data_IF_569815784803
#
_entry.id   IF_569815784803
#
_cell.length_a   1.000
_cell.length_b   1.000
_cell.length_c   1.000
_cell.angle_alpha   90.00
_cell.angle_beta   90.00
_cell.angle_gamma   90.00
#
_symmetry.space_group_name_H-M   'P 1'
#
loop_
_entity.id
_entity.type
_entity.pdbx_description
1 polymer ?
#
# COMPACT_ATOMS: atom_id res chain seq x y z
N UNK A 1 5.49 18.24 -21.82
CA UNK A 1 6.63 18.06 -20.96
C UNK A 1 7.87 17.37 -21.05
N UNK A 2 6.79 15.99 -21.73
CA UNK A 2 8.07 14.87 -22.34
C UNK A 2 9.25 15.84 -23.75
N UNK A 3 8.99 16.10 -24.37
CA UNK A 3 9.27 17.06 -25.25
C UNK A 3 10.69 17.77 -24.65
N UNK A 4 10.18 18.73 -23.37
CA UNK A 4 11.15 19.52 -22.60
C UNK A 4 11.94 18.91 -22.31
N UNK A 5 11.18 17.79 -21.24
CA UNK A 5 12.00 16.69 -20.69
C UNK A 5 13.52 16.18 -21.02
N UNK A 6 13.00 15.60 -22.16
CA UNK A 6 13.84 15.08 -23.19
C UNK A 6 14.82 15.96 -23.69
N UNK A 7 14.85 17.39 -23.97
CA UNK A 7 15.50 18.35 -24.36
C UNK A 7 16.51 18.41 -23.24
N UNK A 8 15.68 18.60 -22.17
CA UNK A 8 16.75 18.90 -20.82
C UNK A 8 18.24 17.76 -21.03
N UNK A 9 17.80 16.45 -21.04
CA UNK A 9 18.52 15.33 -21.10
C UNK A 9 19.59 15.27 -21.91
N UNK A 10 19.07 16.01 -23.06
CA UNK A 10 20.05 16.25 -24.40
C UNK A 10 20.94 16.93 -24.11
N UNK A 11 20.58 17.90 -23.40
CA UNK A 11 21.45 19.29 -23.19
C UNK A 11 22.66 18.60 -22.15
N UNK A 12 22.10 18.25 -21.52
CA UNK A 12 22.88 17.73 -20.16
C UNK A 12 24.01 16.75 -20.60
N UNK A 13 23.62 15.83 -21.92
CA UNK A 13 24.64 14.96 -22.02
C UNK A 13 25.91 15.45 -23.39
N UNK A 14 25.05 16.64 -24.19
CA UNK A 14 25.97 17.37 -24.85
C UNK A 14 27.13 18.18 -23.59
N UNK A 15 27.06 18.81 -22.40
CA UNK A 15 27.59 19.43 -21.65
C UNK A 15 28.50 18.50 -21.08
N UNK A 16 27.75 17.01 -20.52
CA UNK A 16 29.04 16.19 -20.35
C UNK A 16 29.70 15.42 -21.12
N UNK A 17 29.62 15.79 -22.32
CA UNK A 17 30.86 15.76 -23.70
C UNK A 17 31.72 17.00 -23.79
N UNK A 18 31.32 17.87 -23.62
CA UNK A 18 32.22 19.22 -24.05
C UNK A 18 33.27 18.99 -22.76
N UNK A 19 32.53 18.86 -21.61
CA UNK A 19 33.34 18.64 -20.38
C UNK A 19 34.45 17.78 -20.70
N UNK A 20 34.66 16.62 -21.16
CA UNK A 20 35.61 15.35 -21.31
C UNK A 20 36.09 16.14 -22.51
N UNK A 21 35.67 16.96 -23.41
CA UNK A 21 36.74 17.34 -24.77
C UNK A 21 37.49 18.14 -24.33
N UNK A 22 37.08 19.33 -22.68
CA UNK A 22 37.83 20.29 -22.38
C UNK A 22 39.29 19.65 -21.70
N UNK A 23 39.22 18.24 -21.54
CA UNK A 23 40.11 17.31 -20.30
C UNK A 23 41.39 17.14 -21.89
N UNK A 24 41.07 17.15 -22.93
CA UNK A 24 42.02 16.74 -24.15
C UNK A 24 42.53 17.40 -24.73
N UNK A 25 44.11 17.40 -24.82
CA UNK A 25 44.85 17.89 -25.66
C UNK A 25 44.97 17.90 -26.97
N UNK A 26 44.63 19.26 -27.40
CA UNK A 26 44.31 19.40 -29.08
C UNK A 26 45.80 18.88 -29.82
N UNK A 27 47.03 19.20 -29.09
CA UNK A 27 47.78 19.20 -29.79
C UNK A 27 48.57 17.45 -29.78
N UNK A 28 48.00 16.77 -28.76
CA UNK A 28 48.88 15.37 -28.61
C UNK A 28 47.59 14.87 -30.17
N UNK A 29 48.70 14.11 -30.80
CA UNK A 29 48.55 13.10 -31.67
C UNK A 29 47.42 12.10 -31.24
N UNK A 30 47.58 11.51 -29.88
CA UNK A 30 46.71 10.38 -29.46
C UNK A 30 45.34 10.71 -29.09
N UNK A 31 44.81 12.28 -29.10
CA UNK A 31 44.10 12.61 -28.58
C UNK A 31 43.20 13.43 -29.33
N UNK A 32 43.76 13.28 -30.76
CA UNK A 32 42.84 14.08 -32.31
C UNK A 32 41.45 12.87 -32.16
N UNK A 33 42.17 11.72 -32.35
CA UNK A 33 40.79 10.87 -32.87
C UNK A 33 39.70 10.89 -31.54
N UNK A 34 40.30 11.00 -30.08
CA UNK A 34 39.11 11.33 -29.19
C UNK A 34 38.28 12.57 -29.63
N UNK A 35 38.96 13.72 -29.86
CA UNK A 35 38.44 14.81 -30.05
C UNK A 35 37.46 14.77 -31.17
N UNK A 36 38.02 14.50 -32.53
CA UNK A 36 37.00 14.39 -33.93
C UNK A 36 36.18 13.01 -33.08
N UNK A 37 35.74 12.20 -32.91
CA UNK A 37 34.77 11.30 -32.37
C UNK A 37 33.82 12.43 -31.26
N UNK A 38 34.23 12.78 -30.17
CA UNK A 38 33.57 13.43 -29.25
C UNK A 38 32.35 14.89 -30.34
N UNK A 39 33.07 15.54 -31.04
CA UNK A 39 32.42 16.26 -31.87
C UNK A 39 31.70 16.20 -32.81
N UNK A 40 32.15 14.77 -33.52
CA UNK A 40 30.97 14.31 -34.03
C UNK A 40 29.65 13.62 -33.40
N UNK A 41 30.04 13.14 -32.51
CA UNK A 41 28.98 12.85 -31.94
C UNK A 41 28.17 13.80 -31.37
N UNK A 42 28.47 15.37 -30.91
CA UNK A 42 27.38 16.59 -30.88
C UNK A 42 26.93 16.65 -31.51
N UNK A 43 27.34 16.42 -32.71
CA UNK A 43 26.92 17.09 -34.33
C UNK A 43 25.71 16.15 -34.35
N UNK A 44 26.26 15.10 -34.84
CA UNK A 44 25.00 13.63 -35.10
C UNK A 44 23.77 14.02 -33.96
N UNK A 45 24.31 14.82 -32.35
CA UNK A 45 22.94 14.36 -31.49
C UNK A 45 22.20 16.25 -31.82
N UNK A 46 22.94 16.87 -32.11
CA UNK A 46 22.49 18.26 -32.36
C UNK A 46 21.57 18.26 -33.79
N UNK A 47 22.19 16.88 -34.68
CA UNK A 47 21.03 17.20 -35.52
C UNK A 47 19.88 16.06 -35.66
N UNK A 48 19.64 15.74 -34.17
CA UNK A 48 18.74 14.38 -33.94
C UNK A 48 19.04 12.27 -34.26
N UNK A 49 20.47 12.57 -34.56
CA UNK A 49 20.47 11.45 -34.54
C UNK A 49 21.21 10.99 -33.60
N UNK A 50 20.68 9.79 -32.97
CA UNK A 50 21.21 9.18 -31.79
C UNK A 50 21.54 7.28 -32.10
N UNK A 51 22.86 7.05 -31.96
CA UNK A 51 22.82 6.00 -32.53
C UNK A 51 23.40 4.92 -31.68
N UNK A 52 23.74 5.51 -30.51
CA UNK A 52 23.95 4.12 -28.94
C UNK A 52 22.84 3.98 -28.43
N UNK A 53 22.28 3.05 -27.37
CA UNK A 53 21.27 2.94 -26.46
C UNK A 53 21.47 3.91 -25.81
N UNK A 54 22.61 4.23 -25.10
CA UNK A 54 22.40 5.61 -24.53
C UNK A 54 22.03 6.68 -24.69
N UNK A 55 22.03 6.94 -25.67
CA UNK A 55 21.56 8.65 -26.51
C UNK A 55 20.21 8.23 -26.80
N UNK A 56 19.82 6.91 -27.43
CA UNK A 56 18.28 6.63 -27.52
C UNK A 56 17.22 6.56 -26.00
N UNK A 57 17.90 6.67 -25.17
CA UNK A 57 17.34 6.80 -23.72
C UNK A 57 17.04 8.16 -24.06
N UNK A 58 17.30 8.92 -24.47
CA UNK A 58 17.25 10.33 -24.09
C UNK A 58 16.16 10.78 -24.73
N UNK A 59 16.04 10.59 -25.67
CA UNK A 59 14.62 10.76 -26.63
C UNK A 59 13.31 9.41 -26.32
N UNK A 60 13.74 8.45 -25.01
CA UNK A 60 12.50 7.46 -24.94
C UNK A 60 11.11 8.42 -24.10
N UNK A 61 9.81 7.39 -24.62
CA UNK A 61 8.54 7.82 -24.02
C UNK A 61 9.07 7.74 -22.23
N UNK A 62 8.42 8.61 -21.64
CA UNK A 62 8.38 8.82 -20.17
C UNK A 62 8.50 7.36 -19.69
N UNK A 63 8.78 7.04 -18.83
CA UNK A 63 8.35 5.61 -18.34
C UNK A 63 7.75 5.98 -16.54
N UNK A 64 6.82 5.57 -16.50
CA UNK A 64 5.95 5.98 -14.99
C UNK A 64 6.44 4.62 -13.93
N UNK A 65 7.55 3.59 -14.29
CA UNK A 65 7.57 2.90 -13.41
C UNK A 65 9.50 3.36 -13.28
N UNK A 66 9.69 4.54 -13.70
CA UNK A 66 10.85 4.74 -13.99
C UNK A 66 11.08 5.70 -12.11
N UNK A 67 12.16 5.40 -11.17
CA UNK A 67 11.73 6.42 -10.51
C UNK A 67 12.84 7.55 -10.48
N UNK A 68 13.18 8.25 -11.61
CA UNK A 68 13.57 9.55 -11.55
C UNK A 68 12.37 10.27 -12.74
N UNK A 69 12.42 9.86 -13.65
CA UNK A 69 11.15 10.11 -15.04
C UNK A 69 9.76 10.65 -14.29
N UNK A 70 9.36 9.13 -13.50
CA UNK A 70 8.05 9.70 -12.22
C UNK A 70 7.93 10.58 -11.40
N UNK A 71 8.56 11.21 -10.49
CA UNK A 71 8.85 12.23 -9.75
C UNK A 71 9.06 13.36 -10.77
N UNK A 72 10.09 13.59 -11.62
CA UNK A 72 10.19 14.64 -12.63
C UNK A 72 8.69 14.80 -12.91
N UNK A 73 8.11 14.32 -13.45
CA UNK A 73 6.75 14.01 -13.94
C UNK A 73 5.73 14.89 -13.06
N UNK A 74 5.73 14.05 -11.84
CA UNK A 74 4.96 14.97 -10.78
C UNK A 74 5.19 16.17 -10.00
N UNK A 75 6.26 16.32 -9.53
CA UNK A 75 6.75 17.10 -8.82
C UNK A 75 7.47 18.59 -9.75
N UNK A 76 7.82 18.44 -10.88
CA UNK A 76 8.63 19.76 -11.30
C UNK A 76 7.86 20.52 -11.99
N UNK A 77 8.12 22.00 -12.19
CA UNK A 77 6.85 23.10 -12.21
C UNK A 77 6.34 22.92 -14.05
N UNK A 78 6.73 21.80 -14.94
CA UNK A 78 6.83 22.27 -16.13
C UNK A 78 5.70 20.71 -16.06
N UNK A 79 5.56 20.20 -14.83
CA UNK A 79 4.79 18.61 -14.77
C UNK A 79 3.82 18.66 -14.25
N UNK A 80 2.61 17.98 -13.32
CA UNK A 80 1.90 18.05 -12.33
C UNK A 80 2.10 19.01 -11.27
N UNK A 81 3.19 19.09 -11.03
CA UNK A 81 3.66 20.51 -9.97
C UNK A 81 2.77 19.76 -8.40
N UNK A 82 2.94 18.87 -8.25
CA UNK A 82 2.47 18.19 -6.73
C UNK A 82 3.38 18.67 -5.63
N UNK A 83 2.90 19.09 -4.87
CA UNK A 83 3.85 19.69 -3.25
C UNK A 83 4.18 18.03 -2.81
N UNK A 84 5.44 18.16 -2.77
CA UNK A 84 6.12 16.53 -2.28
C UNK A 84 6.42 16.62 -0.63
N UNK A 85 5.36 15.92 -0.10
CA UNK A 85 4.94 15.12 1.02
C UNK A 85 5.41 14.11 1.67
N UNK A 86 6.70 13.72 1.02
CA UNK A 86 7.04 12.61 1.74
C UNK A 86 8.23 12.42 0.43
N UNK A 87 9.63 11.91 1.62
CA UNK A 87 10.88 11.89 1.02
C UNK A 87 11.22 10.18 1.13
N UNK A 88 11.94 9.76 -0.12
CA UNK A 88 12.37 8.12 0.26
C UNK A 88 13.47 7.69 1.09
N UNK A 89 13.86 6.93 0.95
CA UNK A 89 15.21 6.55 1.93
C UNK A 89 16.59 7.26 1.68
N UNK A 90 16.47 7.18 0.13
CA UNK A 90 17.60 8.23 -0.52
C UNK A 90 17.04 9.75 -0.97
N UNK A 91 16.49 10.37 0.40
CA UNK A 91 15.78 12.02 0.02
C UNK A 91 15.67 12.16 -1.09
N UNK A 92 15.12 11.58 -1.90
CA UNK A 92 14.07 12.00 -3.36
C UNK A 92 12.95 12.21 -2.60
N UNK A 93 12.00 12.81 -3.62
CA UNK A 93 9.89 12.66 -3.57
C UNK A 93 9.88 11.57 -3.52
N UNK A 94 9.34 11.05 -3.11
CA UNK A 94 8.15 9.60 -2.77
C UNK A 94 7.22 9.01 -3.95
N UNK A 95 7.39 8.33 -4.49
CA UNK A 95 5.90 8.02 -5.57
C UNK A 95 5.53 6.76 -4.96
N UNK A 96 5.63 6.51 -3.78
CA UNK A 96 4.96 4.90 -3.32
C UNK A 96 3.74 5.29 -3.01
N UNK A 97 2.78 3.84 -3.26
CA UNK A 97 1.36 3.82 -3.23
C UNK A 97 0.72 4.66 -1.65
N UNK A 98 1.35 4.60 -0.88
CA UNK A 98 0.82 5.75 0.21
C UNK A 98 0.69 7.45 -0.30
N UNK A 99 2.09 7.30 -0.50
CA UNK A 99 2.48 9.11 -1.12
C UNK A 99 1.35 8.94 -2.54
N UNK A 100 1.03 8.32 -3.25
CA UNK A 100 -0.02 8.96 -4.25
C UNK A 100 -1.12 8.67 -3.79
N UNK A 101 -1.81 7.78 -3.28
CA UNK A 101 -2.64 8.28 -2.42
C UNK A 101 -3.19 9.21 -1.63
N UNK A 102 -1.82 9.70 -0.29
CA UNK A 102 -2.13 10.50 0.11
C UNK A 102 -2.28 12.06 -0.63
N UNK A 103 -1.75 12.47 -1.72
CA UNK A 103 -1.54 13.48 -2.94
C UNK A 103 -3.11 13.10 -3.76
N UNK A 104 -3.76 12.39 -3.68
CA UNK A 104 -5.15 11.94 -4.95
C UNK A 104 -6.34 12.59 -3.53
N UNK A 105 -6.33 12.46 -1.88
CA UNK A 105 -6.70 12.95 -0.82
C UNK A 105 -6.88 15.02 -1.09
N UNK A 106 -5.77 15.66 -1.21
CA UNK A 106 -5.36 16.87 -1.37
C UNK A 106 -6.03 17.14 -2.78
N UNK A 107 -6.47 16.52 -4.00
CA UNK A 107 -6.98 16.70 -4.94
C UNK A 107 -8.73 17.29 -4.90
N UNK A 108 -8.71 18.19 -4.80
CA UNK A 108 -10.62 18.40 -4.54
C UNK A 108 -11.14 18.31 -5.74
N UNK A 109 -11.00 18.77 -7.04
CA UNK A 109 -12.20 18.32 -7.83
C UNK A 109 -11.77 17.36 -8.52
N UNK A 110 -12.82 16.14 -8.42
CA UNK A 110 -12.17 15.05 -9.07
C UNK A 110 -11.84 14.74 -10.66
N UNK A 111 -12.39 15.75 -11.25
CA UNK A 111 -12.46 15.23 -13.11
C UNK A 111 -11.44 16.12 -13.13
N UNK A 112 -10.64 17.05 -12.57
CA UNK A 112 -8.88 17.67 -12.80
C UNK A 112 -7.93 16.55 -13.06
N UNK A 113 -7.03 16.67 -13.93
CA UNK A 113 -5.78 16.08 -14.91
C UNK A 113 -5.14 15.53 -13.27
N UNK A 114 -4.97 16.53 -12.59
CA UNK A 114 -3.97 15.59 -11.66
C UNK A 114 -4.96 14.79 -11.16
N UNK A 115 -6.23 14.63 -10.69
CA UNK A 115 -7.01 13.67 -9.96
C UNK A 115 -7.16 12.26 -10.60
N UNK A 116 -7.24 12.62 -12.31
CA UNK A 116 -7.41 11.51 -12.98
C UNK A 116 -6.09 10.90 -13.56
N UNK A 117 -4.77 11.50 -13.53
CA UNK A 117 -3.55 10.97 -13.46
C UNK A 117 -3.39 10.13 -12.29
N UNK A 118 -3.48 10.55 -11.42
CA UNK A 118 -2.82 10.01 -10.21
C UNK A 118 -4.22 8.48 -9.48
N UNK A 119 -5.30 8.74 -9.70
CA UNK A 119 -6.41 7.74 -10.36
C UNK A 119 -5.98 6.54 -11.39
N UNK A 120 -5.21 6.96 -12.14
CA UNK A 120 -4.90 6.14 -13.36
C UNK A 120 -3.38 5.71 -13.06
N UNK A 121 -2.82 6.30 -12.93
CA UNK A 121 -1.28 5.53 -12.32
C UNK A 121 -1.59 4.77 -11.17
N UNK A 122 -2.42 4.95 -10.34
CA UNK A 122 -2.98 3.67 -8.80
C UNK A 122 -3.21 2.53 -9.50
N UNK A 123 -4.52 2.60 -10.64
CA UNK A 123 -4.75 1.66 -11.17
C UNK A 123 -4.05 0.67 -12.24
N UNK A 124 -2.88 1.55 -13.01
CA UNK A 124 -1.94 0.74 -13.59
C UNK A 124 -0.94 -0.02 -12.67
N UNK A 125 -0.52 0.66 -11.93
CA UNK A 125 0.37 -0.26 -10.81
C UNK A 125 -0.60 -1.41 -10.41
N UNK A 126 -1.58 -1.09 -9.46
CA UNK A 126 -2.40 -2.44 -9.36
C UNK A 126 -2.81 -3.47 -10.51
N UNK A 127 -2.53 -2.88 -11.59
CA UNK A 127 -2.95 -4.62 -12.82
C UNK A 127 -1.59 -4.59 -12.96
N UNK A 128 -0.15 -3.92 -13.37
CA UNK A 128 0.63 -4.04 -13.35
C UNK A 128 1.73 -5.23 -12.14
N UNK A 129 0.94 -5.33 -10.61
CA UNK A 129 1.12 -6.02 -9.83
C UNK A 129 0.84 -7.37 -10.36
N UNK A 130 -0.68 -7.30 -10.51
CA UNK A 130 -1.23 -8.68 -10.61
C UNK A 130 -0.59 -9.02 -11.71
N UNK A 131 -0.89 -8.77 -12.83
CA UNK A 131 0.06 -9.07 -14.40
C UNK A 131 1.46 -10.45 -13.69
N UNK A 132 2.04 -9.35 -13.30
CA UNK A 132 3.35 -9.97 -12.77
C UNK A 132 3.96 -10.31 -11.92
N UNK A 133 2.57 -10.72 -10.77
CA UNK A 133 3.14 -11.81 -10.00
C UNK A 133 2.20 -13.01 -10.38
N UNK A 134 0.80 -12.68 -10.71
CA UNK A 134 0.05 -13.81 -10.88
C UNK A 134 0.21 -14.44 -12.17
N UNK A 135 0.18 -13.89 -13.20
CA UNK A 135 0.42 -14.13 -14.62
C UNK A 135 1.39 -14.46 -15.37
N UNK A 136 2.31 -13.60 -15.47
CA UNK A 136 3.91 -14.03 -15.49
C UNK A 136 4.61 -14.87 -14.39
N UNK A 137 4.58 -14.15 -13.38
CA UNK A 137 5.35 -14.77 -12.46
C UNK A 137 5.25 -16.14 -11.46
N UNK A 138 3.69 -16.60 -12.03
CA UNK A 138 3.26 -18.39 -11.53
C UNK A 138 3.42 -19.10 -12.44
N UNK A 139 3.31 -18.46 -14.02
CA UNK A 139 3.83 -19.14 -15.05
C UNK A 139 5.10 -19.78 -15.25
N UNK A 140 5.77 -18.92 -14.43
CA UNK A 140 7.37 -19.35 -14.35
C UNK A 140 7.82 -19.97 -13.36
N UNK A 141 6.66 -20.73 -12.39
CA UNK A 141 6.85 -20.85 -11.56
C UNK A 141 6.13 -22.93 -11.35
N UNK A 142 5.38 -22.79 -12.78
CA UNK A 142 5.01 -23.93 -12.81
C UNK A 142 5.62 -24.88 -13.00
N UNK A 143 5.45 -26.59 -12.43
CA UNK A 143 6.58 -27.50 -12.71
C UNK A 143 6.10 -28.28 -13.39
N UNK A 144 6.55 -29.45 -14.21
CA UNK A 144 6.49 -30.15 -15.07
C UNK A 144 5.21 -31.13 -14.95
N UNK A 145 4.89 -31.27 -13.79
CA UNK A 145 3.37 -31.86 -13.18
C UNK A 145 2.07 -30.36 -13.18
N UNK A 146 2.36 -30.04 -14.13
CA UNK A 146 1.16 -28.76 -14.23
C UNK A 146 0.89 -28.06 -12.37
N UNK A 147 2.17 -27.77 -11.85
CA UNK A 147 1.20 -27.83 -10.48
C UNK A 147 2.39 -26.51 -9.67
N UNK A 148 1.66 -25.72 -9.02
CA UNK A 148 2.49 -24.66 -7.84
C UNK A 148 2.94 -25.02 -6.66
N UNK A 149 4.12 -25.38 -6.36
CA UNK A 149 4.78 -25.95 -5.44
C UNK A 149 5.43 -25.08 -4.26
N UNK A 150 4.58 -24.06 -3.34
CA UNK A 150 5.09 -22.92 -2.74
C UNK A 150 5.71 -23.56 -1.69
N UNK A 151 6.19 -23.02 -1.08
CA UNK A 151 7.30 -23.05 0.32
C UNK A 151 6.54 -22.19 1.56
N UNK A 152 6.30 -23.27 2.05
CA UNK A 152 5.75 -22.37 3.54
C UNK A 152 6.86 -22.75 4.98
N UNK A 153 7.27 -21.15 5.20
CA UNK A 153 8.36 -21.14 6.30
C UNK A 153 7.85 -20.86 7.36
N UNK A 154 8.00 -21.33 8.34
CA UNK A 154 7.63 -21.59 9.81
C UNK A 154 8.39 -20.47 10.82
N UNK A 155 9.91 -20.03 10.47
CA UNK A 155 10.24 -18.96 11.16
C UNK A 155 10.42 -17.43 10.18
N UNK A 156 9.58 -17.37 9.01
CA UNK A 156 9.70 -16.45 8.16
C UNK A 156 9.05 -14.99 9.10
N UNK A 157 7.94 -14.78 9.70
CA UNK A 157 7.99 -13.90 10.52
C UNK A 157 8.07 -14.04 11.88
N UNK A 158 8.10 -12.36 12.60
CA UNK A 158 8.61 -12.06 14.08
C UNK A 158 7.33 -12.48 14.79
N UNK A 159 6.27 -12.18 13.90
CA UNK A 159 5.07 -12.74 15.03
C UNK A 159 5.01 -13.95 15.14
N UNK A 160 5.74 -15.26 14.64
CA UNK A 160 5.16 -16.93 14.44
C UNK A 160 4.11 -17.02 13.27
N UNK A 161 3.57 -16.18 13.07
CA UNK A 161 2.99 -16.82 11.20
C UNK A 161 3.27 -17.27 9.99
N UNK A 162 2.82 -18.08 9.74
CA UNK A 162 3.64 -18.41 8.69
C UNK A 162 3.85 -17.49 7.35
N UNK A 163 5.11 -17.59 6.24
CA UNK A 163 5.11 -17.06 5.53
C UNK A 163 5.24 -17.87 4.57
N UNK A 164 5.08 -17.23 3.04
CA UNK A 164 5.27 -17.94 1.76
C UNK A 164 5.84 -17.78 0.60
N UNK A 165 6.80 -18.86 0.21
CA UNK A 165 7.38 -18.15 -0.66
C UNK A 165 7.75 -18.70 -1.88
N UNK A 166 7.79 -18.56 -3.43
CA UNK A 166 8.03 -19.31 -4.27
C UNK A 166 6.88 -20.39 -5.21
N UNK A 167 5.74 -20.12 -5.21
CA UNK A 167 5.37 -18.45 -5.05
C UNK A 167 4.39 -18.47 -3.85
N UNK A 168 4.81 -16.91 -3.56
CA UNK A 168 4.04 -16.85 -1.87
C UNK A 168 2.39 -16.81 -2.15
N UNK A 169 1.53 -18.40 -1.51
CA UNK A 169 0.21 -18.74 -1.74
C UNK A 169 -0.85 -18.17 -1.13
N UNK A 170 0.15 -17.19 0.45
CA UNK A 170 -0.99 -16.17 1.28
C UNK A 170 -1.47 -14.71 0.35
N UNK A 171 -1.13 -14.62 0.10
CA UNK A 171 -1.34 -13.38 -1.14
C UNK A 171 -2.28 -13.52 -1.96
N UNK A 172 -3.01 -14.54 -2.13
CA UNK A 172 -3.60 -14.85 -3.29
C UNK A 172 -5.17 -13.77 -3.47
N UNK A 173 -5.11 -12.72 -4.69
CA UNK A 173 -5.93 -11.56 -4.64
C UNK A 173 -7.33 -12.52 -3.94
N UNK A 174 -8.26 -11.55 -3.13
CA UNK A 174 -9.76 -12.15 -3.17
C UNK A 174 -10.36 -12.16 -4.64
N UNK A 175 -11.39 -13.02 -4.47
CA UNK A 175 -12.76 -12.89 -5.74
C UNK A 175 -13.25 -11.53 -6.04
N UNK A 176 -13.32 -10.79 -5.21
CA UNK A 176 -13.87 -9.28 -5.45
C UNK A 176 -12.85 -8.58 -6.18
N UNK A 177 -11.87 -8.63 -5.95
CA UNK A 177 -10.26 -8.20 -6.89
C UNK A 177 -10.40 -8.31 -8.15
N UNK A 178 -10.18 -10.14 -7.79
CA UNK A 178 -10.29 -10.69 -9.17
C UNK A 178 -10.47 -12.58 -9.40
N UNK A 179 -11.85 -12.43 -9.79
CA UNK A 179 -12.12 -13.70 -9.72
C UNK A 179 -11.28 -14.56 -10.29
N UNK A 180 -10.88 -14.64 -11.57
CA UNK A 180 -9.93 -15.34 -12.15
C UNK A 180 -8.89 -15.57 -11.90
N UNK A 181 -8.00 -15.13 -11.50
CA UNK A 181 -6.64 -15.58 -10.72
C UNK A 181 -7.06 -16.76 -9.96
N UNK A 182 -8.12 -16.81 -8.97
CA UNK A 182 -8.58 -17.89 -8.21
C UNK A 182 -9.04 -19.11 -8.64
N UNK A 183 -9.47 -19.01 -9.64
CA UNK A 183 -10.08 -19.90 -10.73
C UNK A 183 -9.31 -20.62 -11.59
N UNK A 184 -8.09 -20.21 -11.70
CA UNK A 184 -6.62 -21.25 -12.23
C UNK A 184 -6.37 -21.73 -11.22
N UNK A 185 -6.35 -21.64 -9.97
CA UNK A 185 -6.22 -23.04 -9.19
C UNK A 185 -6.95 -23.87 -8.87
N UNK A 186 -6.72 -25.19 -9.49
CA UNK A 186 -7.75 -26.75 -9.60
C UNK A 186 -7.41 -27.29 -8.62
N UNK A 187 -8.39 -27.82 -8.18
CA UNK A 187 -8.38 -29.45 -7.71
C UNK A 187 -7.95 -30.36 -8.82
N UNK A 188 -7.46 -31.51 -8.48
CA UNK A 188 -6.66 -32.31 -9.03
C UNK A 188 -7.82 -33.47 -9.47
N UNK A 189 -8.38 -33.91 -10.23
CA UNK A 189 -9.30 -34.73 -11.37
C UNK A 189 -9.63 -35.97 -9.86
N UNK A 190 -10.83 -36.06 -9.19
CA UNK A 190 -11.38 -36.82 -8.59
C UNK A 190 -11.06 -35.94 -7.18
N UNK A 191 -10.54 -34.59 -6.51
CA UNK A 191 -10.51 -34.29 -5.27
C UNK A 191 -11.04 -33.02 -5.77
N UNK A 192 -11.51 -31.93 -4.21
CA UNK A 192 -12.17 -31.07 -4.25
C UNK A 192 -11.04 -30.03 -2.86
N UNK A 193 -10.93 -29.15 -3.23
CA UNK A 193 -10.90 -28.05 -2.25
C UNK A 193 -11.44 -27.73 -1.15
N UNK A 194 -11.33 -28.06 0.06
CA UNK A 194 -12.01 -27.84 1.25
C UNK A 194 -11.32 -26.38 1.73
N UNK A 195 -11.78 -25.17 1.91
CA UNK A 195 -11.62 -24.22 2.40
C UNK A 195 -12.54 -24.01 3.98
N UNK A 196 -11.17 -24.12 4.71
CA UNK A 196 -11.82 -23.66 6.29
C UNK A 196 -11.18 -22.41 6.79
N UNK A 197 -11.61 -21.75 7.40
CA UNK A 197 -11.30 -20.61 7.64
C UNK A 197 -11.75 -20.12 9.51
N UNK A 198 -11.32 -19.39 10.37
CA UNK A 198 -12.24 -19.17 11.82
C UNK A 198 -12.36 -18.00 11.37
N UNK A 199 -14.09 -17.58 12.18
CA UNK A 199 -14.86 -16.17 11.70
C UNK A 199 -14.30 -16.03 12.71
N UNK A 200 -13.51 -14.62 12.20
CA UNK A 200 -12.93 -13.37 12.61
C UNK A 200 -12.02 -13.64 14.09
N UNK A 201 -11.13 -14.75 14.19
CA UNK A 201 -10.56 -15.30 15.17
C UNK A 201 -10.16 -14.07 15.93
N UNK A 202 -9.18 -13.18 15.28
CA UNK A 202 -8.48 -12.19 15.96
C UNK A 202 -9.24 -11.32 17.04
N UNK A 203 -10.57 -10.83 16.50
CA UNK A 203 -11.65 -10.13 17.31
C UNK A 203 -11.91 -11.07 18.65
N UNK A 204 -12.31 -12.21 18.44
CA UNK A 204 -12.73 -13.49 18.96
C UNK A 204 -11.73 -13.29 20.40
N UNK A 205 -10.08 -13.59 20.33
CA UNK A 205 -8.92 -13.30 21.16
C UNK A 205 -9.17 -11.97 21.74
N UNK A 206 -9.33 -11.15 21.14
CA UNK A 206 -9.12 -9.20 21.48
C UNK A 206 -10.35 -9.53 22.73
N UNK A 207 -11.39 -10.03 22.15
CA UNK A 207 -12.64 -9.92 22.99
C UNK A 207 -12.38 -10.73 24.53
N UNK A 208 -12.00 -11.61 24.29
CA UNK A 208 -11.22 -12.54 25.98
C UNK A 208 -10.65 -12.21 26.81
N UNK A 209 -9.38 -11.72 25.72
CA UNK A 209 -7.93 -10.71 26.92
C UNK A 209 -8.91 -9.58 27.48
N UNK A 210 -9.49 -8.78 26.40
CA UNK A 210 -9.84 -7.91 27.03
C UNK A 210 -10.83 -7.55 27.95
N UNK A 211 -11.94 -8.55 28.21
CA UNK A 211 -13.05 -9.18 28.58
C UNK A 211 -13.67 -7.95 28.49
N UNK A 212 -14.14 -7.24 27.17
CA UNK A 212 -15.03 -6.21 26.65
C UNK A 212 -16.52 -7.13 26.38
N UNK A 213 -17.19 -6.28 26.80
CA UNK A 213 -18.50 -6.99 26.75
C UNK A 213 -19.41 -6.84 25.79
N UNK A 214 -19.36 -5.38 24.47
CA UNK A 214 -19.37 -5.18 23.33
C UNK A 214 -19.43 -6.35 22.33
N UNK A 215 -17.68 -6.58 22.41
CA UNK A 215 -17.72 -7.69 21.61
C UNK A 215 -18.15 -9.32 22.01
N UNK A 216 -17.59 -9.45 23.46
CA UNK A 216 -17.89 -11.03 24.08
C UNK A 216 -19.63 -11.08 24.04
N UNK A 217 -20.69 -10.14 24.08
CA UNK A 217 -22.28 -10.44 23.76
C UNK A 217 -22.22 -10.45 22.77
N UNK A 218 -21.98 -9.85 21.57
CA UNK A 218 -22.13 -9.91 20.01
C UNK A 218 -21.68 -11.16 19.55
N UNK A 219 -20.47 -11.86 19.95
CA UNK A 219 -20.29 -13.15 20.07
C UNK A 219 -20.29 -14.38 20.21
N UNK A 220 -21.37 -13.81 21.86
CA UNK A 220 -22.25 -15.00 22.67
C UNK A 220 -23.64 -15.35 21.68
N UNK A 221 -24.15 -14.32 21.24
CA UNK A 221 -25.04 -14.20 20.76
C UNK A 221 -25.44 -14.14 18.96
N UNK A 222 -23.99 -14.59 18.65
CA UNK A 222 -23.89 -15.19 16.64
C UNK A 222 -24.38 -13.86 16.16
N UNK A 223 -23.87 -12.83 17.15
CA UNK A 223 -24.02 -11.47 16.13
C UNK A 223 -22.78 -11.04 14.89
N UNK A 224 -23.17 -10.13 14.02
CA UNK A 224 -22.14 -9.87 13.13
C UNK A 224 -21.67 -8.76 14.06
N UNK A 225 -20.32 -8.61 14.87
CA UNK A 225 -19.93 -7.70 15.54
C UNK A 225 -19.32 -6.11 14.97
N UNK A 226 -19.41 -5.99 13.71
CA UNK A 226 -18.61 -4.48 12.67
C UNK A 226 -20.36 -4.12 12.40
N UNK A 227 -21.38 -5.12 12.23
CA UNK A 227 -22.77 -4.79 12.03
C UNK A 227 -23.48 -4.12 12.89
N UNK A 228 -23.16 -4.67 14.49
CA UNK A 228 -23.09 -4.39 16.34
C UNK A 228 -23.12 -3.01 16.31
N UNK A 229 -21.63 -2.44 15.88
CA UNK A 229 -20.64 -1.32 16.43
C UNK A 229 -21.68 -0.67 15.38
N UNK A 230 -21.94 -0.59 14.23
CA UNK A 230 -22.43 0.06 13.24
C UNK A 230 -24.03 0.60 13.78
N UNK A 231 -24.82 -0.41 14.40
CA UNK A 231 -26.04 -0.25 14.83
C UNK A 231 -26.30 0.46 15.90
N UNK A 232 -24.77 0.09 16.94
CA UNK A 232 -25.26 1.11 18.36
C UNK A 232 -24.92 2.23 18.11
N UNK A 233 -23.60 2.71 16.69
CA UNK A 233 -23.17 3.97 16.53
C UNK A 233 -24.38 4.75 15.41
N UNK A 234 -25.52 4.38 15.25
CA UNK A 234 -26.55 5.01 14.35
C UNK A 234 -27.69 4.45 14.95
N UNK A 235 -27.60 4.27 16.47
CA UNK A 235 -28.51 4.12 17.29
C UNK A 235 -30.08 3.38 16.61
N UNK A 236 -29.82 2.50 16.39
CA UNK A 236 -30.99 1.64 15.66
C UNK A 236 -30.54 0.25 16.18
N UNK A 237 -31.95 -0.59 16.46
CA UNK A 237 -32.24 -2.15 17.08
C UNK A 237 -30.85 -2.90 16.13
N UNK A 238 -30.60 -4.17 16.62
CA UNK A 238 -29.46 -5.20 16.10
C UNK A 238 -30.31 -5.59 14.61
N UNK A 239 -31.09 -5.93 14.91
CA UNK A 239 -32.02 -6.74 14.30
C UNK A 239 -32.52 -6.25 12.96
N UNK A 240 -33.13 -4.70 13.28
CA UNK A 240 -33.40 -3.55 12.35
C UNK A 240 -32.35 -3.83 11.08
N UNK A 241 -30.91 -3.24 11.84
CA UNK A 241 -29.87 -3.04 11.04
C UNK A 241 -29.30 -4.56 10.03
N UNK A 242 -29.66 -5.61 10.36
CA UNK A 242 -28.95 -6.61 10.02
C UNK A 242 -30.25 -7.14 8.72
N UNK A 243 -31.93 -7.08 9.34
CA UNK A 243 -32.84 -7.27 7.98
C UNK A 243 -32.32 -5.87 6.91
N UNK A 244 -32.00 -4.75 7.21
CA UNK A 244 -31.44 -4.12 5.90
C UNK A 244 -30.35 -4.52 5.49
N UNK A 245 -29.44 -4.63 6.34
CA UNK A 245 -28.15 -5.60 5.39
C UNK A 245 -28.39 -6.75 4.76
N UNK A 246 -29.37 -7.54 5.09
CA UNK A 246 -29.56 -8.59 4.50
C UNK A 246 -30.63 -8.29 3.35
N UNK A 247 -31.11 -8.03 3.09
CA UNK A 247 -32.54 -7.13 2.14
C UNK A 247 -31.67 -6.75 0.71
N UNK A 248 -31.27 -7.07 -0.41
CA UNK A 248 -30.44 -6.57 -1.60
C UNK A 248 -31.42 -5.82 -1.87
N UNK A 249 -32.95 -5.48 -1.92
CA UNK A 249 -33.64 -4.49 -2.31
C UNK A 249 -34.01 -3.85 -1.44
N UNK A 250 -33.82 -3.40 -0.62
CA UNK A 250 -33.76 -2.60 0.62
C UNK A 250 -32.98 -1.24 0.29
N UNK A 251 -33.70 0.03 0.21
CA UNK A 251 -33.30 1.13 -0.12
C UNK A 251 -32.01 1.44 0.58
N UNK A 252 -31.76 1.59 1.55
CA UNK A 252 -30.62 1.71 2.44
C UNK A 252 -29.77 0.31 2.66
N UNK A 253 -30.34 -0.41 1.86
CA UNK A 253 -28.97 -1.84 1.98
C UNK A 253 -27.70 -1.32 1.38
N UNK A 254 -27.41 -0.59 0.81
CA UNK A 254 -25.57 -0.23 0.09
C UNK A 254 -25.26 0.69 1.47
N UNK A 255 -26.01 1.45 1.95
CA UNK A 255 -25.88 2.44 3.21
C UNK A 255 -24.92 1.33 4.21
N UNK A 256 -25.99 0.48 4.47
CA UNK A 256 -25.71 -0.50 5.65
C UNK A 256 -24.75 -1.25 5.44
N UNK A 257 -23.90 -1.59 3.69
CA UNK A 257 -22.58 -2.17 3.85
C UNK A 257 -21.59 -1.38 3.90
N UNK A 258 -21.99 0.02 3.82
CA UNK A 258 -20.72 1.08 4.09
C UNK A 258 -20.44 1.18 5.04
N UNK A 259 -21.67 1.73 6.06
CA UNK A 259 -21.69 1.76 7.41
C UNK A 259 -20.65 0.13 7.95
N UNK A 260 -21.18 -0.47 8.00
CA UNK A 260 -20.36 -1.98 8.24
C UNK A 260 -19.09 -2.20 7.91
N UNK A 261 -18.60 -1.43 6.67
CA UNK A 261 -17.19 -1.80 6.38
C UNK A 261 -16.49 -0.65 6.74
N UNK A 262 -17.14 0.48 7.20
CA UNK A 262 -16.25 1.93 7.69
C UNK A 262 -16.63 1.16 9.58
N UNK A 263 -17.09 0.47 10.33
CA UNK A 263 -16.75 -0.37 11.57
C UNK A 263 -16.21 -1.33 11.39
N UNK A 264 -15.70 -1.93 10.77
CA UNK A 264 -14.95 -3.08 10.33
C UNK A 264 -13.36 -2.08 10.18
N UNK A 265 -13.34 -1.02 9.49
CA UNK A 265 -11.95 -0.62 9.10
C UNK A 265 -11.47 -0.03 10.87
N UNK A 266 -12.26 0.61 11.44
CA UNK A 266 -12.41 1.39 12.36
C UNK A 266 -11.50 0.60 13.88
N UNK A 267 -12.46 -0.67 13.76
CA UNK A 267 -12.13 -1.84 14.94
C UNK A 267 -10.68 -2.39 14.67
N UNK A 268 -10.57 -2.89 13.33
CA UNK A 268 -8.95 -3.30 13.09
C UNK A 268 -7.87 -2.09 13.35
N UNK A 269 -8.23 -1.19 12.79
CA UNK A 269 -7.32 -0.34 12.93
C UNK A 269 -7.10 0.48 14.08
N UNK A 270 -7.91 0.36 15.06
CA UNK A 270 -7.50 0.67 16.16
C UNK A 270 -6.98 -0.42 16.98
N UNK A 271 -7.36 -1.39 16.93
CA UNK A 271 -6.79 -2.82 17.65
C UNK A 271 -4.87 -3.00 17.45
N UNK A 272 -5.01 -2.48 15.87
CA UNK A 272 -3.70 -2.42 15.42
C UNK A 272 -2.72 -1.05 15.70
N UNK A 273 -3.70 0.01 16.28
CA UNK A 273 -2.82 1.03 17.12
C UNK A 273 -2.84 2.15 15.45
N UNK A 274 -3.71 2.12 15.04
CA UNK A 274 -3.97 3.15 13.64
C UNK A 274 -4.00 4.43 14.62
N UNK A 275 -3.33 5.67 14.01
CA UNK A 275 -3.43 6.65 14.46
C UNK A 275 -4.57 7.70 13.61
N UNK A 276 -5.00 9.15 14.10
CA UNK A 276 -6.02 9.28 13.38
C UNK A 276 -5.87 9.42 11.72
N UNK A 277 -4.70 10.69 11.74
CA UNK A 277 -4.04 11.10 10.27
C UNK A 277 -3.94 9.52 9.28
N UNK A 278 -3.77 8.09 9.44
CA UNK A 278 -3.62 6.91 8.93
C UNK A 278 -5.26 6.39 8.59
N UNK A 279 -6.08 6.45 9.54
CA UNK A 279 -7.35 6.33 9.38
C UNK A 279 -8.54 7.34 8.67
N UNK A 280 -8.03 8.42 8.77
CA UNK A 280 -8.66 9.58 7.77
C UNK A 280 -8.33 8.77 6.30
N UNK A 281 -7.32 8.98 6.02
CA UNK A 281 -6.88 8.19 4.68
C UNK A 281 -7.92 6.43 4.12
N UNK A 282 -7.93 5.76 5.36
CA UNK A 282 -8.55 4.97 5.32
C UNK A 282 -10.02 4.60 4.90
N UNK A 283 -10.64 6.07 5.74
CA UNK A 283 -11.84 5.51 5.83
C UNK A 283 -12.81 6.70 4.50
N UNK A 284 -11.78 7.50 3.74
CA UNK A 284 -11.71 8.31 2.44
C UNK A 284 -11.84 7.48 1.66
N UNK A 285 -12.77 7.75 0.25
CA UNK A 285 -13.37 7.32 -0.96
C UNK A 285 -12.68 8.59 -1.43
N UNK A 286 -12.01 9.50 -2.04
CA UNK A 286 -12.10 10.10 -2.87
C UNK A 286 -12.88 10.12 -4.50
N UNK A 287 -13.04 8.87 -4.65
CA UNK A 287 -14.12 8.29 -5.82
C UNK A 287 -15.72 8.76 -5.53
N UNK A 288 -15.95 8.64 -4.55
CA UNK A 288 -17.45 8.50 -4.03
C UNK A 288 -17.42 10.36 -3.58
N UNK A 289 -16.74 11.02 -3.33
CA UNK A 289 -16.55 12.33 -2.89
C UNK A 289 -16.67 11.99 -1.56
N UNK A 290 -15.94 10.94 -0.37
CA UNK A 290 -15.83 11.28 0.71
C UNK A 290 -14.43 11.72 1.13
N UNK A 291 -14.58 12.56 1.54
CA UNK A 291 -13.16 12.70 2.23
C UNK A 291 -13.30 12.80 3.48
N UNK A 292 -12.67 12.24 4.89
CA UNK A 292 -12.41 12.30 6.07
C UNK A 292 -11.66 13.15 6.68
N UNK A 293 -11.08 14.10 7.47
CA UNK A 293 -10.37 14.46 7.75
C UNK A 293 -9.76 13.93 9.31
N UNK A 294 -8.37 13.92 9.37
CA UNK A 294 -8.09 13.71 11.12
C UNK A 294 -8.46 14.00 11.82
N UNK A 295 -10.00 15.17 12.25
CA UNK A 295 -10.15 15.43 13.18
C UNK A 295 -11.58 14.14 13.58
N UNK A 296 -12.12 14.28 11.95
CA UNK A 296 -13.43 14.02 12.29
C UNK A 296 -12.83 12.23 12.67
N UNK A 297 -11.89 11.63 11.94
CA UNK A 297 -11.55 10.26 12.15
C UNK A 297 -11.06 10.16 13.45
N UNK A 298 -10.66 11.34 14.32
CA UNK A 298 -10.41 11.26 16.16
C UNK A 298 -11.67 11.11 16.38
N UNK A 299 -12.61 11.68 16.19
CA UNK A 299 -14.21 11.32 16.79
C UNK A 299 -14.32 10.24 16.30
N UNK A 300 -14.46 9.60 15.30
CA UNK A 300 -14.68 8.15 14.94
C UNK A 300 -13.70 7.03 15.93
N UNK A 301 -12.47 7.48 16.50
CA UNK A 301 -11.57 6.57 17.88
C UNK A 301 -12.29 6.86 18.78
N UNK A 302 -12.70 8.04 18.71
CA UNK A 302 -13.38 8.41 20.51
C UNK A 302 -14.80 7.71 20.49
N UNK A 303 -15.85 7.76 19.53
CA UNK A 303 -16.90 6.78 19.89
C UNK A 303 -16.66 5.64 20.03
N UNK A 304 -15.65 4.80 19.28
CA UNK A 304 -15.20 3.54 19.30
C UNK A 304 -15.00 3.30 20.49
N UNK A 305 -13.98 3.77 20.75
CA UNK A 305 -13.43 3.86 22.57
C UNK A 305 -14.56 4.02 23.71
N UNK A 306 -15.43 4.48 23.18
CA UNK A 306 -16.33 5.17 24.25
C UNK A 306 -17.37 3.65 24.55
N UNK A 307 -17.87 3.06 23.43
CA UNK A 307 -18.10 2.04 23.48
C UNK A 307 -17.38 0.72 23.83
N UNK A 308 -16.26 0.76 23.30
CA UNK A 308 -15.34 -0.57 24.40
C UNK A 308 -14.58 0.16 25.17
N UNK A 309 -14.93 0.71 26.04
CA UNK A 309 -14.24 0.79 27.39
C UNK A 309 -12.89 -0.51 27.88
N UNK A 310 -13.70 -1.32 28.28
CA UNK A 310 -12.85 -2.16 28.98
C UNK A 310 -11.61 -2.61 27.61
N UNK A 311 -11.69 -3.12 26.58
CA UNK A 311 -10.74 -2.47 25.39
C UNK A 311 -9.74 -1.86 25.38
N UNK A 312 -9.83 -0.38 24.83
CA UNK A 312 -9.08 1.16 25.57
C UNK A 312 -8.29 0.55 26.82
N UNK A 313 -9.03 0.42 28.04
CA UNK A 313 -7.77 -0.29 29.36
C UNK A 313 -7.10 -1.55 28.72
N UNK A 314 -7.20 -2.16 28.34
CA UNK A 314 -6.49 -3.68 27.77
C UNK A 314 -5.81 -3.13 27.02
N UNK A 315 -5.72 -1.91 25.98
CA UNK A 315 -4.43 -1.67 24.51
C UNK A 315 -3.63 -0.73 25.64
N UNK A 316 -3.93 0.19 26.60
CA UNK A 316 -2.93 0.76 27.36
C UNK A 316 -2.32 0.05 28.34
N UNK A 317 -3.31 -0.95 29.35
CA UNK A 317 -1.94 -2.20 30.13
C UNK A 317 -1.26 -3.16 29.19
N UNK A 318 -1.28 -3.33 27.82
CA UNK A 318 -0.26 -3.74 26.98
C UNK A 318 0.89 -2.83 26.80
N UNK A 319 0.31 -1.51 26.17
CA UNK A 319 1.32 -0.72 26.15
C UNK A 319 2.10 -0.11 27.49
N UNK A 320 1.69 -0.10 28.43
CA UNK A 320 2.54 0.04 29.69
C UNK A 320 3.07 -1.05 29.65
N UNK A 321 3.28 -2.16 29.97
CA UNK A 321 3.79 -3.47 30.16
C UNK A 321 5.25 -3.27 28.88
N UNK A 322 4.58 -2.83 27.77
CA UNK A 322 5.72 -2.89 26.45
C UNK A 322 6.72 -2.37 26.95
N UNK A 323 6.23 -1.22 27.33
CA UNK A 323 7.35 0.50 27.94
C UNK A 323 8.21 -0.14 28.61
N UNK A 324 7.97 -1.04 29.56
CA UNK A 324 8.83 -1.83 30.91
C UNK A 324 9.38 -2.97 31.04
N UNK A 325 9.03 -3.45 29.80
CA UNK A 325 9.48 -4.92 29.90
C UNK A 325 10.09 -5.39 28.47
N UNK A 326 9.92 -4.33 27.04
CA UNK A 326 10.52 -4.38 26.33
C UNK A 326 10.05 -5.43 25.25
N UNK A 327 8.79 -6.69 25.95
CA UNK A 327 8.41 -7.75 25.01
C UNK A 327 6.92 -7.63 25.15
N UNK A 328 6.36 -8.10 24.47
CA UNK A 328 4.43 -8.36 25.11
C UNK A 328 4.87 -10.29 25.02
N UNK A 329 3.43 -10.78 25.80
CA UNK A 329 3.62 -12.68 25.74
C UNK A 329 2.80 -12.77 25.26
N UNK A 330 1.87 -13.64 24.48
CA UNK A 330 0.84 -14.00 24.17
C UNK A 330 0.05 -15.30 25.19
N UNK A 331 -0.61 -15.60 25.04
CA UNK A 331 -1.68 -16.65 25.86
C UNK A 331 -0.65 -17.75 25.97
N UNK A 332 -0.30 -18.51 25.01
CA UNK A 332 0.69 -19.33 25.28
C UNK A 332 1.96 -19.33 25.61
N UNK A 333 2.26 -18.32 25.95
CA UNK A 333 3.73 -18.15 26.90
C UNK A 333 4.79 -17.65 25.82
N UNK A 334 4.46 -17.00 24.46
CA UNK A 334 5.33 -16.62 23.22
C UNK A 334 5.67 -15.60 23.25
N UNK A 335 6.86 -15.15 24.01
CA UNK A 335 7.41 -13.86 23.91
C UNK A 335 7.29 -12.72 22.36
N UNK A 336 7.37 -11.89 22.25
CA UNK A 336 7.52 -11.11 21.30
C UNK A 336 8.69 -9.64 21.96
N UNK A 337 9.48 -10.11 21.36
CA UNK A 337 10.71 -9.24 22.00
C UNK A 337 10.41 -8.01 20.93
N UNK A 338 10.08 -6.31 20.92
CA UNK A 338 10.05 -5.10 20.51
C UNK A 338 11.33 -4.66 20.88
N UNK A 339 12.58 -4.28 20.76
CA UNK A 339 13.55 -3.14 21.58
C UNK A 339 12.95 -1.85 20.85
N UNK A 340 12.44 -1.49 19.75
CA UNK A 340 12.31 -0.59 19.35
C UNK A 340 11.22 0.59 20.05
N UNK A 341 10.59 0.19 20.74
CA UNK A 341 10.14 0.73 22.38
C UNK A 341 10.98 1.91 23.17
N UNK A 342 12.25 1.67 22.96
CA UNK A 342 12.77 2.19 23.31
C UNK A 342 14.19 3.08 22.62
N UNK A 343 13.33 2.88 21.36
CA UNK A 343 14.43 3.93 20.61
C UNK A 343 13.95 5.73 20.52
N UNK A 344 14.67 6.60 20.35
CA UNK A 344 14.70 7.83 20.34
C UNK A 344 13.87 8.61 18.78
N UNK A 345 13.83 7.25 17.81
CA UNK A 345 13.08 7.60 16.62
C UNK A 345 11.54 7.06 16.96
N UNK A 346 10.68 8.49 16.74
CA UNK A 346 9.71 8.19 16.90
C UNK A 346 8.40 6.94 15.79
N UNK A 347 9.18 6.74 14.87
CA UNK A 347 8.37 5.72 13.22
C UNK A 347 9.17 4.78 14.21
N UNK A 348 9.90 3.94 14.88
CA UNK A 348 10.82 2.79 15.05
C UNK A 348 9.64 2.97 16.62
N UNK A 349 9.48 3.46 17.62
CA UNK A 349 8.94 3.49 18.78
C UNK A 349 6.93 3.25 18.27
N UNK A 350 6.78 3.80 17.29
CA UNK A 350 5.73 3.75 16.90
C UNK A 350 5.31 2.38 16.05
N UNK A 351 5.66 1.81 15.23
CA UNK A 351 6.01 0.64 14.21
C UNK A 351 5.74 -0.36 16.04
N UNK A 352 6.85 -0.40 16.97
CA UNK A 352 6.53 -1.32 18.15
C UNK A 352 5.19 -1.28 19.10
N UNK A 353 4.41 0.22 18.94
CA UNK A 353 3.33 -0.07 19.65
C UNK A 353 2.12 -0.23 18.53
N UNK A 354 2.47 -0.47 16.86
CA UNK A 354 1.16 -1.23 15.99
C UNK A 354 1.74 -2.51 16.00
N UNK A 355 2.27 -3.09 17.00
CA UNK A 355 2.40 -5.06 16.58
C UNK A 355 1.65 -5.30 18.32
#
# INVERSE_FOLDING_TARGET
FEKKYNQEKIDKYIQSIEAELEELDYNDPKDKRKIVSREQKISNIKAGIFTTKKEQELIRPINLGSSVDLPALMYSEEGFHFEVIKNNESGKPSTDEETLTNLRLTVKKPDSPKAIFLDRLLELRGLEKMYKTYIEGWNEKVQDDDRLHGRFLIHGTTSGRLSSAEPNAQQIPKTSVDPNIKLQLKAPKGTLYIASDFSQAELRIMAHLSGDETYLNAFNSGQDPHLAIAATKYHIPYEEALKIYEDENHPEHKIWKVRRKQAKQIAFGLIYGIGAKLLAVKLSDPKSGIIVTPEEAQKEMDIFFGQHPKLKTFLKKQEKFLRKNGHLVSLFGRKRRLPQIYSNDKGEEAYALRL
#
